data_IF_791796573115
#
_entry.id   IF_791796573115
#
_cell.length_a   1.000
_cell.length_b   1.000
_cell.length_c   1.000
_cell.angle_alpha   90.00
_cell.angle_beta   90.00
_cell.angle_gamma   90.00
#
_symmetry.space_group_name_H-M   'P 1'
#
loop_
_entity.id
_entity.type
_entity.pdbx_description
1 polymer ?
#
# COMPACT_ATOMS: atom_id res chain seq x y z
N UNK A 1 57.34 39.81 57.13
CA UNK A 1 58.30 40.47 56.61
C UNK A 1 57.74 40.27 55.12
N UNK A 2 57.86 41.11 54.63
CA UNK A 2 57.11 41.36 52.66
C UNK A 2 58.46 42.01 51.88
N UNK A 3 58.08 41.21 50.69
CA UNK A 3 58.69 42.44 49.61
C UNK A 3 58.11 42.43 48.30
N UNK A 4 57.16 43.23 47.90
CA UNK A 4 57.50 44.20 46.61
C UNK A 4 57.57 43.80 45.63
N UNK A 5 56.50 43.96 44.90
CA UNK A 5 56.07 45.39 43.80
C UNK A 5 57.10 44.70 42.34
N UNK A 6 57.20 44.67 41.25
CA UNK A 6 56.16 46.04 40.05
C UNK A 6 55.94 45.27 39.11
N UNK A 7 55.12 46.11 38.42
CA UNK A 7 54.41 46.43 37.05
C UNK A 7 53.91 45.65 35.83
N UNK A 8 52.75 45.95 35.73
CA UNK A 8 51.61 45.98 34.63
C UNK A 8 52.92 47.12 33.47
N UNK A 9 52.23 46.28 31.79
CA UNK A 9 52.23 47.41 30.85
C UNK A 9 51.71 46.45 29.65
N UNK A 10 50.12 46.74 29.29
CA UNK A 10 49.42 46.23 27.80
C UNK A 10 50.31 45.59 27.08
N UNK A 11 49.70 44.72 25.78
CA UNK A 11 49.22 45.31 24.33
C UNK A 11 48.06 44.64 23.51
N UNK A 12 47.35 45.08 23.48
CA UNK A 12 45.68 44.85 23.21
C UNK A 12 46.03 45.06 21.50
N UNK A 13 44.73 44.39 21.10
CA UNK A 13 44.68 44.35 19.66
C UNK A 13 44.83 43.03 18.62
N UNK A 14 44.26 42.20 19.14
CA UNK A 14 44.48 41.32 17.46
C UNK A 14 43.13 40.40 18.03
N UNK A 15 42.01 40.82 18.80
CA UNK A 15 40.35 39.94 18.66
C UNK A 15 39.48 40.40 17.78
N UNK A 16 39.60 41.94 17.81
CA UNK A 16 37.97 42.68 17.20
C UNK A 16 38.01 42.34 15.56
N UNK A 17 39.19 42.13 15.05
CA UNK A 17 38.73 42.50 13.42
C UNK A 17 38.51 40.48 13.21
N UNK A 18 38.58 39.89 13.94
CA UNK A 18 37.93 38.70 13.37
C UNK A 18 36.53 38.10 13.63
N UNK A 19 35.68 38.81 14.55
CA UNK A 19 34.19 39.05 15.09
C UNK A 19 33.48 40.02 13.92
N UNK A 20 34.10 41.34 13.48
CA UNK A 20 33.05 42.12 12.46
C UNK A 20 33.29 41.67 11.13
N UNK A 21 34.01 40.56 10.73
CA UNK A 21 34.27 39.71 9.75
C UNK A 21 33.14 38.51 9.46
N UNK A 22 32.31 38.16 10.68
CA UNK A 22 31.79 36.70 11.40
C UNK A 22 30.45 37.64 10.98
N UNK A 23 30.03 38.42 11.64
CA UNK A 23 28.83 39.01 11.32
C UNK A 23 27.80 39.76 10.21
N UNK A 24 28.86 40.31 9.25
CA UNK A 24 29.02 40.86 7.98
C UNK A 24 28.44 39.81 7.00
N UNK A 25 29.25 38.47 7.13
CA UNK A 25 29.12 37.22 6.47
C UNK A 25 27.82 36.86 6.48
N UNK A 26 26.88 37.30 7.95
CA UNK A 26 25.96 36.55 8.09
C UNK A 26 24.48 37.56 7.64
N UNK A 27 24.81 38.64 7.93
CA UNK A 27 23.73 39.51 6.85
C UNK A 27 23.27 39.26 5.52
N UNK A 28 24.73 39.08 4.83
CA UNK A 28 24.21 38.67 3.60
C UNK A 28 24.31 37.51 2.71
N UNK A 29 24.17 36.67 3.60
CA UNK A 29 23.48 35.31 3.52
C UNK A 29 21.97 35.32 3.85
N UNK A 30 21.57 35.85 4.52
CA UNK A 30 20.12 36.61 5.01
C UNK A 30 19.36 37.61 3.84
N UNK A 31 20.16 38.40 2.71
CA UNK A 31 19.91 39.23 2.08
C UNK A 31 19.68 38.20 0.35
N UNK A 32 20.67 37.61 0.53
CA UNK A 32 20.47 36.13 -0.70
C UNK A 32 19.52 35.51 -0.34
N UNK A 33 18.49 34.99 0.65
CA UNK A 33 17.71 34.02 0.97
C UNK A 33 15.85 34.81 0.44
N UNK A 34 16.47 36.36 0.21
CA UNK A 34 14.73 37.12 0.00
C UNK A 34 14.46 37.09 -1.28
N UNK A 35 15.67 37.02 -2.52
CA UNK A 35 15.11 37.30 -3.72
C UNK A 35 15.22 38.83 -4.13
N UNK A 36 15.86 39.93 -3.04
CA UNK A 36 15.81 41.14 -3.87
C UNK A 36 16.76 41.53 -4.47
N UNK A 37 16.18 42.19 -5.77
CA UNK A 37 17.61 42.98 -6.96
C UNK A 37 17.36 43.94 -6.84
N UNK A 38 19.26 44.73 -6.72
CA UNK A 38 19.93 45.88 -6.92
C UNK A 38 20.44 46.03 -7.81
N UNK A 39 20.22 47.18 -8.84
CA UNK A 39 20.31 47.54 -10.48
C UNK A 39 21.89 48.27 -10.46
N UNK A 40 22.46 47.43 -11.83
CA UNK A 40 23.33 48.32 -12.62
C UNK A 40 24.85 48.77 -12.11
N UNK A 41 25.45 49.14 -12.70
CA UNK A 41 25.77 48.49 -14.75
C UNK A 41 26.78 48.50 -14.99
N UNK A 42 27.52 47.99 -16.50
CA UNK A 42 28.45 48.22 -17.42
C UNK A 42 29.11 46.85 -17.94
N UNK A 43 29.10 46.84 -19.51
CA UNK A 43 30.27 45.78 -19.98
C UNK A 43 31.32 46.82 -20.94
N UNK A 44 32.25 45.80 -21.59
CA UNK A 44 32.46 44.62 -22.07
C UNK A 44 33.69 44.53 -22.00
N UNK A 45 34.74 43.76 -22.89
CA UNK A 45 34.49 42.45 -23.79
C UNK A 45 34.95 41.60 -23.94
N UNK A 46 34.62 40.49 -24.82
CA UNK A 46 34.66 39.04 -24.52
C UNK A 46 36.04 38.29 -24.75
N UNK A 47 36.43 37.23 -24.22
CA UNK A 47 36.64 35.76 -24.51
C UNK A 47 36.55 34.32 -23.90
N UNK A 48 36.62 33.64 -23.89
CA UNK A 48 36.70 32.20 -23.98
C UNK A 48 36.44 31.78 -22.95
N UNK A 49 35.27 30.11 -23.18
CA UNK A 49 34.69 29.43 -22.28
C UNK A 49 34.87 28.81 -21.41
N UNK A 50 34.03 28.76 -20.06
CA UNK A 50 33.62 27.43 -19.80
C UNK A 50 32.22 27.19 -19.38
N UNK A 51 31.64 26.19 -18.90
CA UNK A 51 29.92 25.67 -18.77
C UNK A 51 30.11 25.23 -16.76
N UNK A 52 30.40 26.20 -15.84
CA UNK A 52 30.30 25.40 -14.40
C UNK A 52 29.85 26.10 -13.17
N UNK A 53 28.13 26.49 -13.87
CA UNK A 53 27.59 27.13 -12.61
C UNK A 53 25.89 26.66 -12.87
N UNK A 54 25.84 24.94 -12.07
CA UNK A 54 24.39 24.16 -12.56
C UNK A 54 24.62 23.36 -11.35
N UNK A 55 26.17 23.52 -10.36
CA UNK A 55 26.27 21.97 -9.85
C UNK A 55 25.64 23.19 -8.17
N UNK A 56 25.94 23.67 -7.40
CA UNK A 56 26.16 24.11 -6.20
C UNK A 56 23.91 24.18 -5.41
N UNK A 57 23.21 24.12 -6.32
CA UNK A 57 21.80 24.09 -6.02
C UNK A 57 21.07 22.51 -5.45
N UNK A 58 21.85 21.56 -5.80
CA UNK A 58 21.29 20.05 -5.83
C UNK A 58 22.09 19.58 -4.24
N UNK A 59 23.27 20.48 -3.49
CA UNK A 59 23.18 20.30 -2.22
C UNK A 59 22.14 20.67 -1.12
N UNK A 60 21.70 21.53 -0.96
CA UNK A 60 20.88 21.72 0.01
C UNK A 60 19.47 21.21 0.48
N UNK A 61 19.53 19.90 -0.44
CA UNK A 61 17.79 19.12 -0.06
C UNK A 61 18.29 18.23 0.49
N UNK A 62 19.74 17.77 0.49
CA UNK A 62 19.99 16.38 1.35
C UNK A 62 19.59 16.75 3.08
N UNK A 63 20.79 17.52 3.58
CA UNK A 63 20.28 17.69 5.34
C UNK A 63 19.38 18.13 5.70
N UNK A 64 18.39 18.89 4.70
CA UNK A 64 16.83 19.24 5.76
C UNK A 64 15.73 17.96 5.21
N UNK A 65 16.21 17.14 4.34
CA UNK A 65 15.41 15.83 4.53
C UNK A 65 15.95 14.92 5.56
N UNK A 66 17.18 14.80 6.10
CA UNK A 66 17.65 13.99 6.83
C UNK A 66 17.32 14.57 8.34
N UNK A 67 16.74 15.47 8.35
CA UNK A 67 16.19 15.81 9.74
C UNK A 67 14.94 15.70 10.12
N UNK A 68 13.38 15.15 9.15
CA UNK A 68 12.30 15.59 8.72
C UNK A 68 12.25 14.10 9.58
N UNK A 69 12.88 12.74 9.38
CA UNK A 69 12.78 11.27 9.75
C UNK A 69 12.81 11.19 11.18
N UNK A 70 12.33 12.15 12.22
CA UNK A 70 12.84 12.08 13.81
C UNK A 70 12.59 13.18 14.96
N UNK A 71 10.67 12.67 15.27
CA UNK A 71 9.94 13.41 15.67
C UNK A 71 8.87 12.60 16.25
N UNK A 72 8.33 12.37 17.13
CA UNK A 72 7.89 11.61 17.78
C UNK A 72 6.42 11.17 18.08
N UNK A 73 6.00 9.69 17.80
CA UNK A 73 4.97 9.05 18.90
C UNK A 73 3.53 9.67 18.11
N UNK A 74 3.15 8.71 17.19
CA UNK A 74 1.59 8.39 16.99
C UNK A 74 1.53 7.08 15.86
N UNK A 75 0.24 6.19 15.76
CA UNK A 75 -0.53 5.33 16.06
C UNK A 75 -0.24 3.68 15.31
N UNK A 76 -0.41 2.82 15.22
CA UNK A 76 0.51 1.55 14.93
C UNK A 76 0.74 1.84 13.13
N UNK A 77 2.67 1.90 13.51
CA UNK A 77 3.43 2.24 12.33
C UNK A 77 2.60 2.14 10.93
N UNK A 78 2.11 2.60 9.91
CA UNK A 78 2.11 2.32 8.81
C UNK A 78 2.99 1.34 8.05
N UNK A 79 2.48 -0.04 7.45
CA UNK A 79 3.96 -0.44 7.25
C UNK A 79 3.55 -1.19 5.82
N UNK A 80 3.50 -0.64 4.61
CA UNK A 80 3.89 -1.47 3.30
C UNK A 80 4.21 -1.05 2.29
N UNK A 81 5.27 -2.67 2.44
CA UNK A 81 6.25 -2.48 0.98
C UNK A 81 6.05 -2.49 -0.24
N UNK A 82 7.39 -1.71 -0.55
CA UNK A 82 7.23 -1.32 -2.14
C UNK A 82 7.16 -2.58 -2.92
N UNK A 83 6.55 -2.54 -4.01
CA UNK A 83 6.29 -3.52 -5.12
C UNK A 83 7.36 -2.99 -6.35
N UNK A 84 8.44 -3.43 -6.16
CA UNK A 84 9.63 -3.00 -6.77
C UNK A 84 9.61 -3.89 -8.01
N UNK A 85 9.29 -3.44 -9.10
CA UNK A 85 9.90 -3.98 -10.54
C UNK A 85 11.33 -3.77 -11.18
N UNK A 86 11.80 -4.61 -11.86
CA UNK A 86 12.81 -4.20 -12.90
C UNK A 86 12.19 -3.63 -13.92
N UNK A 87 13.34 -1.85 -13.93
CA UNK A 87 12.51 -1.19 -14.93
C UNK A 87 13.48 -0.73 -16.03
N UNK A 88 13.65 -0.47 -17.21
CA UNK A 88 14.33 0.06 -18.19
C UNK A 88 14.10 1.63 -18.24
N UNK A 89 14.95 2.57 -18.21
CA UNK A 89 14.89 3.91 -17.83
C UNK A 89 15.05 4.49 -19.17
N UNK A 90 14.50 5.29 -19.82
CA UNK A 90 14.40 5.86 -20.74
C UNK A 90 15.67 7.43 -20.70
N UNK A 91 17.02 7.01 -20.74
CA UNK A 91 17.84 8.39 -20.65
C UNK A 91 18.25 8.46 -19.11
N UNK A 92 18.96 9.69 -18.93
CA UNK A 92 20.00 9.44 -17.47
C UNK A 92 18.62 9.80 -16.14
N UNK A 93 18.96 8.53 -15.21
CA UNK A 93 18.43 8.31 -14.24
C UNK A 93 18.95 8.26 -12.86
N UNK A 94 18.34 9.00 -11.65
CA UNK A 94 19.25 9.05 -10.64
C UNK A 94 17.93 7.71 -9.04
N UNK A 95 18.82 7.14 -8.49
CA UNK A 95 17.93 6.91 -7.54
C UNK A 95 17.58 7.33 -6.27
N UNK A 96 16.35 7.52 -5.99
CA UNK A 96 15.82 8.53 -4.64
C UNK A 96 16.94 8.56 -3.87
N UNK A 97 16.79 6.91 -3.54
CA UNK A 97 17.37 7.03 -2.10
C UNK A 97 18.84 7.12 -1.97
N UNK A 98 19.56 6.83 -3.04
CA UNK A 98 21.09 6.94 -2.46
C UNK A 98 21.47 8.26 -3.03
N UNK A 99 20.58 8.80 -3.88
CA UNK A 99 20.67 10.28 -5.30
C UNK A 99 22.06 9.75 -5.94
N UNK A 100 22.52 8.73 -6.76
CA UNK A 100 23.42 7.79 -7.19
C UNK A 100 22.48 7.73 -8.57
N UNK A 101 23.40 7.66 -9.59
CA UNK A 101 23.52 7.26 -10.61
C UNK A 101 22.97 6.34 -11.22
N UNK A 102 21.90 6.03 -11.69
CA UNK A 102 21.40 4.30 -12.09
C UNK A 102 22.01 4.22 -13.81
N UNK A 103 23.21 3.43 -13.43
CA UNK A 103 24.48 2.87 -14.67
C UNK A 103 23.50 1.82 -15.15
N UNK A 104 23.74 1.97 -16.97
CA UNK A 104 23.21 0.68 -17.59
C UNK A 104 22.31 1.40 -19.14
N UNK A 105 22.24 0.29 -19.54
CA UNK A 105 21.51 0.86 -21.08
C UNK A 105 19.97 0.11 -21.10
N UNK A 106 19.94 -1.28 -20.12
CA UNK A 106 18.55 -1.28 -19.91
C UNK A 106 18.83 -1.98 -18.46
N UNK A 107 17.48 -2.37 -17.95
CA UNK A 107 17.29 -2.81 -16.50
C UNK A 107 18.10 -2.06 -15.71
N UNK A 108 18.04 -0.91 -15.65
CA UNK A 108 19.28 0.01 -14.83
C UNK A 108 18.81 0.46 -13.20
N UNK A 109 17.61 -0.37 -13.11
CA UNK A 109 17.15 -0.18 -11.70
C UNK A 109 15.97 -1.18 -11.53
N UNK A 110 14.81 -0.55 -10.26
CA UNK A 110 13.79 -1.04 -10.18
C UNK A 110 12.94 0.21 -9.60
N UNK A 111 11.78 -0.21 -10.14
CA UNK A 111 10.94 1.35 -9.84
C UNK A 111 9.52 0.75 -9.28
N UNK A 112 8.88 1.05 -8.21
CA UNK A 112 7.75 0.64 -7.26
C UNK A 112 6.37 0.88 -8.47
N UNK A 113 5.91 -0.48 -8.30
CA UNK A 113 4.38 0.02 -9.23
C UNK A 113 3.31 0.40 -8.50
N UNK A 114 3.48 0.73 -7.19
CA UNK A 114 2.76 1.36 -6.82
C UNK A 114 2.56 2.95 -6.97
N UNK A 115 3.76 3.10 -6.13
CA UNK A 115 4.19 4.69 -5.82
C UNK A 115 4.94 5.78 -6.94
N UNK A 116 5.23 4.41 -7.66
CA UNK A 116 6.51 4.98 -8.92
C UNK A 116 8.04 5.40 -8.37
N UNK A 117 8.31 5.36 -7.09
CA UNK A 117 9.49 5.69 -6.75
C UNK A 117 11.16 4.80 -7.41
N UNK A 118 11.65 4.86 -7.87
CA UNK A 118 12.77 5.04 -8.35
C UNK A 118 14.05 4.28 -7.61
N UNK A 119 14.52 3.08 -7.36
CA UNK A 119 16.10 3.30 -7.05
C UNK A 119 16.88 1.40 -7.65
N UNK A 120 18.24 1.93 -7.27
CA UNK A 120 18.46 0.89 -7.66
C UNK A 120 18.22 -0.58 -6.74
N UNK A 121 18.73 -1.41 -7.72
CA UNK A 121 18.14 -3.25 -7.05
C UNK A 121 18.63 -3.17 -5.74
N UNK A 122 20.16 -2.83 -5.16
CA UNK A 122 20.42 -3.15 -4.09
C UNK A 122 19.97 -2.01 -2.93
N UNK A 123 19.32 -0.65 -3.48
CA UNK A 123 18.78 -0.35 -2.35
C UNK A 123 17.35 -0.42 -2.30
N UNK A 124 16.68 -1.23 -3.37
CA UNK A 124 15.38 -1.18 -2.91
C UNK A 124 15.36 -2.66 -1.51
N UNK A 125 16.35 -2.87 -1.00
CA UNK A 125 16.09 -4.06 -0.03
C UNK A 125 16.44 -2.90 1.32
N UNK A 126 16.74 -1.61 1.40
CA UNK A 126 17.11 -0.48 2.18
C UNK A 126 16.34 0.72 2.01
N UNK A 127 15.19 0.83 1.32
CA UNK A 127 14.12 1.61 1.58
C UNK A 127 12.80 0.92 2.40
N UNK A 128 12.43 1.81 3.57
CA UNK A 128 11.51 1.70 4.22
C UNK A 128 10.58 0.88 3.71
N UNK A 129 9.63 0.46 4.62
CA UNK A 129 8.22 -0.29 3.98
C UNK A 129 7.07 0.98 4.78
N UNK A 130 7.02 1.85 4.14
CA UNK A 130 6.38 3.49 4.13
C UNK A 130 5.73 3.73 2.64
N UNK A 131 5.40 2.66 1.15
CA UNK A 131 4.95 2.90 0.24
C UNK A 131 3.65 3.28 0.09
N UNK A 132 3.44 4.90 -0.20
CA UNK A 132 2.38 5.64 -0.61
C UNK A 132 2.25 5.65 -1.98
N UNK A 133 0.96 4.66 -2.32
CA UNK A 133 0.58 4.56 -3.59
C UNK A 133 0.22 5.81 -4.13
N UNK A 134 -0.21 5.52 -5.39
CA UNK A 134 -0.58 6.91 -6.22
C UNK A 134 -1.33 6.13 -7.54
N UNK A 135 -2.50 6.71 -7.62
CA UNK A 135 -3.36 6.24 -8.81
C UNK A 135 -3.05 6.60 -10.34
N UNK A 136 -1.76 6.94 -10.34
CA UNK A 136 -1.30 7.11 -11.68
C UNK A 136 -0.50 6.15 -12.44
N UNK A 137 -0.07 5.28 -11.12
CA UNK A 137 0.99 4.08 -10.90
C UNK A 137 0.01 2.89 -11.23
N UNK A 138 -1.69 3.03 -10.72
CA UNK A 138 -2.07 1.66 -11.04
C UNK A 138 -3.24 1.68 -11.92
N UNK A 139 -2.84 0.81 -13.14
CA UNK A 139 -3.47 0.70 -14.39
C UNK A 139 -4.34 -0.32 -14.14
N UNK A 140 -4.52 -0.76 -13.46
CA UNK A 140 -6.06 -1.85 -13.24
C UNK A 140 -6.17 -2.28 -11.65
N UNK A 141 -7.54 -2.54 -11.66
CA UNK A 141 -8.26 -2.89 -10.30
C UNK A 141 -8.31 -4.10 -10.30
N UNK A 142 -8.60 -5.08 -11.00
CA UNK A 142 -8.33 -6.57 -10.56
C UNK A 142 -6.80 -6.50 -10.91
N UNK A 143 -6.48 -7.72 -10.07
CA UNK A 143 -4.83 -8.22 -9.32
C UNK A 143 -4.19 -7.15 -9.08
N UNK A 144 -4.66 -5.80 -8.72
CA UNK A 144 -3.96 -5.12 -7.43
C UNK A 144 -4.18 -5.41 -6.52
N UNK A 145 -2.77 -5.58 -5.31
CA UNK A 145 -2.85 -5.93 -4.35
C UNK A 145 -3.84 -4.68 -3.19
N UNK A 146 -4.91 -5.99 -2.75
CA UNK A 146 -5.90 -5.29 -1.67
C UNK A 146 -5.14 -3.32 -1.00
N UNK A 147 -4.17 -3.90 -0.23
CA UNK A 147 -3.70 -2.89 0.81
C UNK A 147 -3.47 -1.38 0.02
N UNK A 148 -3.04 -1.70 -1.51
CA UNK A 148 -2.50 -0.85 -2.42
C UNK A 148 -3.61 0.03 -2.90
N UNK A 149 -4.91 -0.91 -3.37
CA UNK A 149 -5.85 -0.32 -3.89
C UNK A 149 -7.08 0.64 -3.04
N UNK A 150 -6.53 0.30 -1.97
CA UNK A 150 -7.68 1.25 -0.77
C UNK A 150 -6.99 1.67 -0.35
N UNK A 151 -5.54 1.91 -0.45
CA UNK A 151 -4.89 3.56 0.07
C UNK A 151 -4.98 4.35 -0.93
N UNK A 152 -4.73 3.59 -2.30
CA UNK A 152 -5.14 5.04 -3.64
C UNK A 152 -5.87 5.84 -3.63
N UNK A 153 -6.77 4.84 -3.30
CA UNK A 153 -8.55 5.44 -3.20
C UNK A 153 -8.73 5.97 -2.05
N UNK A 154 -8.15 6.14 -1.12
CA UNK A 154 -8.48 6.79 0.07
C UNK A 154 -10.08 6.18 0.47
N UNK A 155 -10.09 4.79 0.28
CA UNK A 155 -11.31 3.92 1.07
C UNK A 155 -11.28 3.46 2.20
N UNK A 156 -12.43 2.40 2.71
CA UNK A 156 -12.15 1.51 3.25
C UNK A 156 -11.83 -0.01 2.95
N UNK A 157 -12.44 -0.23 1.69
CA UNK A 157 -12.15 -1.36 1.05
C UNK A 157 -12.53 -1.03 -0.47
N UNK A 158 -12.23 -2.07 -1.71
CA UNK A 158 -12.48 -1.86 -2.39
C UNK A 158 -13.70 -1.53 -3.38
N UNK A 159 -13.77 -0.93 -4.00
CA UNK A 159 -15.08 -0.28 -5.04
C UNK A 159 -15.68 -1.57 -5.77
N UNK A 160 -15.25 -2.43 -6.07
CA UNK A 160 -15.65 -3.83 -6.72
C UNK A 160 -16.35 -4.52 -5.79
N UNK A 161 -16.02 -4.82 -4.42
CA UNK A 161 -16.55 -5.18 -3.40
C UNK A 161 -18.10 -4.54 -2.78
N UNK A 162 -17.86 -3.37 -2.52
CA UNK A 162 -18.77 -2.56 -2.68
C UNK A 162 -20.05 -2.48 -3.41
N UNK A 163 -20.08 -2.32 -4.91
CA UNK A 163 -20.44 -1.97 -5.75
C UNK A 163 -21.37 -3.38 -6.12
N UNK A 164 -20.43 -4.83 -6.51
CA UNK A 164 -20.39 -6.27 -6.69
C UNK A 164 -22.34 -6.24 -5.18
N UNK A 165 -21.35 -6.34 -3.96
CA UNK A 165 -22.35 -6.48 -2.73
C UNK A 165 -23.52 -6.36 -2.96
N UNK A 166 -23.48 -4.61 -3.24
CA UNK A 166 -24.95 -3.53 -3.13
C UNK A 166 -25.82 -4.42 -4.21
N UNK A 167 -25.33 -4.42 -5.49
CA UNK A 167 -25.98 -5.25 -6.64
C UNK A 167 -26.87 -6.70 -6.63
N UNK A 168 -25.55 -7.54 -5.58
CA UNK A 168 -25.99 -8.32 -5.10
C UNK A 168 -27.31 -8.67 -3.75
N UNK A 169 -27.29 -7.67 -3.06
CA UNK A 169 -28.06 -7.34 -2.30
C UNK A 169 -29.75 -7.25 -2.67
N UNK A 170 -29.42 -5.93 -3.44
CA UNK A 170 -30.67 -5.40 -4.08
C UNK A 170 -32.02 -6.27 -5.11
N UNK A 171 -30.71 -7.52 -5.81
CA UNK A 171 -31.87 -7.78 -6.37
C UNK A 171 -31.38 -9.43 -6.30
N UNK A 172 -30.25 -10.13 -5.89
CA UNK A 172 -29.98 -11.06 -6.06
C UNK A 172 -30.04 -12.61 -4.76
N UNK A 173 -30.78 -11.85 -3.66
CA UNK A 173 -30.46 -12.45 -2.75
C UNK A 173 -31.89 -13.93 -2.51
N UNK A 174 -32.20 -13.53 -3.06
CA UNK A 174 -32.85 -14.90 -3.69
C UNK A 174 -33.22 -16.02 -4.72
N UNK A 175 -32.08 -15.46 -5.16
CA UNK A 175 -32.09 -16.40 -6.49
C UNK A 175 -31.04 -18.09 -5.85
N UNK A 176 -31.88 -18.98 -6.27
CA UNK A 176 -31.28 -20.55 -6.15
C UNK A 176 -30.15 -20.19 -6.20
N UNK A 177 -29.51 -20.86 -5.51
CA UNK A 177 -27.52 -21.35 -6.15
C UNK A 177 -27.18 -20.15 -6.04
N UNK A 178 -27.31 -18.88 -4.81
CA UNK A 178 -26.44 -18.06 -5.18
C UNK A 178 -24.93 -18.01 -4.48
N UNK A 179 -23.97 -17.64 -5.85
CA UNK A 179 -22.66 -18.00 -5.85
C UNK A 179 -22.33 -19.57 -5.94
N UNK A 180 -22.91 -20.14 -5.81
CA UNK A 180 -23.00 -21.78 -6.52
C UNK A 180 -23.01 -21.70 -7.87
N UNK A 181 -24.38 -20.95 -8.73
CA UNK A 181 -24.70 -20.71 -10.01
C UNK A 181 -23.38 -20.11 -10.68
N UNK A 182 -22.41 -20.15 -11.79
CA UNK A 182 -21.74 -19.88 -12.36
C UNK A 182 -22.38 -18.98 -13.84
N UNK A 183 -22.18 -17.35 -13.82
CA UNK A 183 -22.52 -16.93 -15.04
C UNK A 183 -21.60 -17.13 -15.81
N UNK A 184 -21.96 -16.46 -17.32
CA UNK A 184 -21.08 -16.78 -18.92
C UNK A 184 -19.64 -15.73 -18.36
N UNK A 185 -19.11 -16.81 -18.40
CA UNK A 185 -17.54 -16.38 -18.27
C UNK A 185 -17.29 -15.43 -19.44
N UNK A 186 -17.70 -14.88 -20.36
CA UNK A 186 -17.31 -13.60 -21.01
C UNK A 186 -17.81 -12.43 -20.50
N UNK A 187 -19.33 -12.46 -20.02
CA UNK A 187 -19.72 -11.36 -18.96
C UNK A 187 -19.17 -11.18 -17.75
N UNK A 188 -18.65 -12.30 -17.01
CA UNK A 188 -17.89 -12.19 -15.77
C UNK A 188 -16.47 -11.55 -16.71
N UNK A 189 -15.96 -11.57 -17.53
CA UNK A 189 -14.23 -11.02 -17.66
C UNK A 189 -14.91 -9.69 -18.11
N UNK A 190 -16.14 -9.56 -19.03
CA UNK A 190 -16.67 -8.13 -19.55
C UNK A 190 -16.60 -6.83 -18.54
N UNK A 191 -17.01 -7.37 -17.01
CA UNK A 191 -17.10 -7.11 -15.99
C UNK A 191 -15.84 -6.64 -15.29
N UNK A 192 -15.23 -7.55 -15.27
CA UNK A 192 -13.93 -7.06 -14.92
C UNK A 192 -12.87 -6.04 -15.54
N UNK A 193 -13.47 -6.23 -17.03
CA UNK A 193 -12.48 -5.50 -17.74
C UNK A 193 -13.24 -3.62 -17.79
N UNK A 194 -14.13 -3.80 -17.76
CA UNK A 194 -15.33 -1.97 -17.13
C UNK A 194 -14.26 -1.45 -15.95
N UNK A 195 -14.78 -3.00 -14.98
CA UNK A 195 -13.99 -2.09 -13.35
C UNK A 195 -12.52 -1.78 -13.69
N UNK A 196 -11.68 -2.24 -14.25
CA UNK A 196 -10.21 -1.91 -14.84
C UNK A 196 -10.12 -0.62 -15.42
N UNK A 197 -11.02 -0.40 -16.35
CA UNK A 197 -10.86 0.68 -17.11
C UNK A 197 -11.71 1.95 -16.46
N UNK A 198 -12.72 1.59 -15.77
CA UNK A 198 -13.51 2.96 -15.12
C UNK A 198 -14.16 2.91 -14.10
N UNK A 199 -13.38 1.86 -13.46
CA UNK A 199 -13.34 2.27 -11.82
C UNK A 199 -15.00 2.06 -11.16
N UNK A 200 -14.73 3.37 -10.03
CA UNK A 200 -16.47 3.52 -9.42
C UNK A 200 -17.25 3.75 -10.67
N UNK A 201 -16.95 4.29 -12.11
CA UNK A 201 -18.07 4.55 -12.88
C UNK A 201 -18.27 3.28 -13.68
N UNK A 202 -18.06 2.08 -13.39
CA UNK A 202 -18.88 0.72 -13.96
C UNK A 202 -20.07 0.54 -13.83
N UNK A 203 -21.11 0.17 -14.88
CA UNK A 203 -22.35 0.13 -14.80
C UNK A 203 -22.13 -1.82 -14.97
N UNK A 204 -23.01 -1.51 -13.58
CA UNK A 204 -23.26 -3.72 -13.36
C UNK A 204 -24.81 -3.77 -12.81
N UNK A 205 -25.35 -2.48 -13.24
CA UNK A 205 -26.82 -2.47 -12.89
C UNK A 205 -27.35 -4.28 -13.68
N UNK A 206 -28.89 -3.99 -13.46
CA UNK A 206 -29.88 -5.26 -14.14
C UNK A 206 -29.63 -4.82 -15.76
N UNK A 207 -30.02 -3.89 -15.92
CA UNK A 207 -30.12 -3.23 -17.72
C UNK A 207 -28.66 -3.75 -18.47
N UNK A 208 -27.16 -3.74 -17.47
CA UNK A 208 -26.15 -4.21 -18.23
C UNK A 208 -25.94 -5.18 -18.54
N UNK A 209 -26.18 -5.75 -17.08
CA UNK A 209 -26.23 -7.49 -16.59
C UNK A 209 -27.32 -8.18 -15.86
N UNK A 210 -27.96 -8.79 -17.00
CA UNK A 210 -29.43 -9.41 -16.17
C UNK A 210 -29.04 -10.02 -15.21
N UNK A 211 -28.33 -11.57 -15.79
CA UNK A 211 -27.72 -12.67 -14.64
C UNK A 211 -27.38 -12.13 -13.53
N UNK A 212 -27.86 -12.28 -12.36
CA UNK A 212 -26.97 -11.92 -10.96
C UNK A 212 -25.61 -12.75 -11.21
N UNK A 213 -25.25 -14.19 -11.77
CA UNK A 213 -24.38 -14.77 -11.36
C UNK A 213 -23.50 -13.98 -11.90
N UNK A 214 -23.52 -13.49 -12.94
CA UNK A 214 -22.48 -12.85 -13.64
C UNK A 214 -21.58 -11.97 -12.92
N UNK A 215 -22.76 -10.96 -11.76
CA UNK A 215 -21.95 -10.26 -10.79
C UNK A 215 -21.22 -10.90 -9.72
N UNK A 216 -22.20 -12.20 -8.96
CA UNK A 216 -21.36 -12.91 -8.30
C UNK A 216 -19.85 -13.59 -8.68
N UNK A 217 -20.03 -13.71 -10.25
CA UNK A 217 -18.49 -14.49 -10.69
C UNK A 217 -17.93 -13.44 -10.63
N UNK A 218 -18.18 -12.06 -11.00
CA UNK A 218 -17.20 -10.97 -11.00
C UNK A 218 -16.29 -10.62 -9.58
N UNK A 219 -17.33 -10.68 -8.60
CA UNK A 219 -17.09 -11.01 -7.25
C UNK A 219 -15.75 -11.86 -6.58
N UNK A 220 -16.34 -12.53 -6.95
CA UNK A 220 -15.36 -14.65 -7.11
C UNK A 220 -14.11 -14.17 -7.64
N UNK A 221 -13.90 -13.88 -8.67
CA UNK A 221 -12.93 -13.09 -9.69
C UNK A 221 -11.87 -12.55 -9.16
N UNK A 222 -12.36 -11.31 -8.38
CA UNK A 222 -11.72 -10.18 -7.85
C UNK A 222 -11.12 -10.79 -6.64
N UNK A 223 -11.52 -11.70 -5.94
CA UNK A 223 -10.88 -11.96 -4.63
C UNK A 223 -10.09 -12.90 -5.21
N UNK A 224 -10.35 -13.54 -6.13
CA UNK A 224 -9.19 -15.06 -6.50
C UNK A 224 -8.57 -14.71 -6.96
N UNK A 225 -8.26 -13.07 -8.04
CA UNK A 225 -6.98 -12.48 -8.54
C UNK A 225 -6.45 -11.56 -8.19
N UNK A 226 -6.61 -11.39 -6.46
CA UNK A 226 -5.69 -10.47 -5.45
C UNK A 226 -4.18 -11.02 -5.68
N UNK A 227 -3.28 -10.31 -5.58
CA UNK A 227 -1.46 -11.24 -5.68
C UNK A 227 -1.30 -11.73 -3.77
N UNK A 228 -2.06 -10.97 -2.99
CA UNK A 228 -2.06 -11.65 -1.04
C UNK A 228 -3.79 -11.74 -1.08
N UNK A 229 -4.09 -13.13 -0.98
CA UNK A 229 -5.56 -13.50 -0.46
C UNK A 229 -6.13 -12.71 0.27
N UNK A 230 -7.52 -12.40 0.61
CA UNK A 230 -7.88 -12.04 1.63
C UNK A 230 -7.74 -12.40 3.17
N UNK A 231 -7.72 -13.51 3.34
CA UNK A 231 -6.72 -14.36 4.51
C UNK A 231 -5.17 -14.12 3.68
N UNK A 232 -4.51 -13.48 4.41
CA UNK A 232 -3.53 -13.40 4.16
C UNK A 232 -2.20 -14.79 4.45
N UNK A 233 -1.11 -15.04 3.53
CA UNK A 233 -0.46 -15.91 3.83
C UNK A 233 0.16 -16.05 5.20
N UNK A 234 0.32 -14.78 5.62
CA UNK A 234 1.26 -14.80 6.95
C UNK A 234 -0.06 -15.11 8.01
N UNK A 235 -1.47 -14.92 7.69
CA UNK A 235 -2.21 -15.29 8.80
C UNK A 235 -2.90 -17.11 8.43
N UNK A 236 -2.53 -17.33 6.92
CA UNK A 236 -3.24 -18.53 7.06
C UNK A 236 -3.10 -20.20 8.21
N UNK A 237 -1.71 -19.81 8.45
CA UNK A 237 -1.29 -21.28 9.39
C UNK A 237 -2.16 -20.91 10.62
N UNK A 238 -2.73 -19.74 11.37
CA UNK A 238 -3.33 -19.50 12.36
C UNK A 238 -4.71 -19.84 12.26
N UNK A 239 -5.64 -19.42 11.14
CA UNK A 239 -6.72 -19.82 10.41
C UNK A 239 -7.15 -21.36 10.18
N UNK A 240 -5.93 -22.19 9.36
CA UNK A 240 -5.99 -23.74 9.82
C UNK A 240 -6.03 -24.20 11.04
N UNK A 241 -4.84 -23.99 11.70
CA UNK A 241 -4.64 -24.35 12.85
C UNK A 241 -6.11 -24.52 14.48
N UNK A 242 -7.08 -22.81 14.16
CA UNK A 242 -8.31 -22.71 14.41
C UNK A 242 -9.05 -23.44 14.23
N UNK A 243 -9.23 -24.02 13.22
CA UNK A 243 -9.91 -24.57 12.18
C UNK A 243 -10.39 -26.23 13.11
N UNK A 244 -9.14 -26.54 13.29
CA UNK A 244 -8.60 -27.71 13.93
C UNK A 244 -9.64 -27.95 15.63
N UNK A 245 -9.52 -26.82 15.96
CA UNK A 245 -10.68 -26.93 17.57
C UNK A 245 -11.11 -27.57 17.87
N UNK A 246 -11.75 -28.28 18.52
CA UNK A 246 -13.31 -29.11 19.01
C UNK A 246 -13.65 -28.06 19.85
N UNK A 247 -13.38 -27.36 20.79
CA UNK A 247 -13.55 -26.69 21.89
C UNK A 247 -14.18 -24.96 20.59
N UNK A 248 -15.60 -25.13 21.18
CA UNK A 248 -16.33 -24.03 20.99
C UNK A 248 -16.03 -22.93 21.22
N UNK A 249 -15.18 -22.48 22.62
CA UNK A 249 -15.30 -21.00 22.94
C UNK A 249 -13.12 -20.90 23.01
N UNK A 250 -12.62 -21.74 22.63
CA UNK A 250 -11.36 -21.55 22.78
C UNK A 250 -11.03 -21.77 21.10
N UNK A 251 -12.31 -21.73 20.53
CA UNK A 251 -12.03 -22.14 18.82
C UNK A 251 -12.89 -20.63 18.41
N UNK A 252 -13.47 -19.64 18.86
CA UNK A 252 -13.95 -18.63 19.23
C UNK A 252 -13.01 -17.72 19.29
N UNK A 253 -12.37 -17.70 20.55
CA UNK A 253 -11.26 -16.57 20.72
C UNK A 253 -9.96 -17.07 20.47
N UNK A 254 -9.70 -17.78 19.43
CA UNK A 254 -8.57 -18.31 18.49
C UNK A 254 -8.69 -17.76 17.50
N UNK A 255 -9.88 -17.64 17.17
CA UNK A 255 -10.71 -16.97 15.48
C UNK A 255 -10.67 -15.59 15.76
N UNK A 256 -10.59 -14.59 17.28
CA UNK A 256 -10.41 -13.42 17.10
C UNK A 256 -8.58 -13.29 17.31
N UNK A 257 -8.23 -13.68 17.47
CA UNK A 257 -6.76 -13.66 17.90
C UNK A 257 -5.96 -13.83 16.17
N UNK A 258 -6.59 -14.43 15.45
CA UNK A 258 -6.28 -14.95 13.91
C UNK A 258 -7.04 -13.56 13.07
N UNK A 259 -7.56 -12.95 13.41
CA UNK A 259 -8.59 -11.76 12.60
C UNK A 259 -7.44 -10.50 12.81
N UNK A 260 -6.87 -10.38 13.94
CA UNK A 260 -6.36 -9.41 14.49
C UNK A 260 -4.33 -9.89 13.94
N UNK A 261 -4.24 -10.52 12.97
CA UNK A 261 -3.57 -10.55 11.75
C UNK A 261 -3.53 -10.33 10.86
N UNK A 262 -4.49 -9.84 10.45
CA UNK A 262 -4.87 -9.56 9.13
C UNK A 262 -4.71 -8.05 8.84
N UNK A 263 -3.76 -7.50 7.71
CA UNK A 263 -3.84 -6.03 7.88
C UNK A 263 -4.90 -4.89 7.63
N UNK A 264 -5.23 -4.42 7.78
CA UNK A 264 -6.41 -3.10 8.20
C UNK A 264 -7.31 -3.60 6.40
N UNK A 265 -7.05 -3.40 5.71
CA UNK A 265 -7.85 -3.37 4.36
C UNK A 265 -8.30 -4.56 3.88
N UNK A 266 -7.55 -6.22 4.41
CA UNK A 266 -8.08 -7.17 4.28
C UNK A 266 -9.35 -7.71 5.44
N UNK A 267 -8.73 -7.06 6.57
CA UNK A 267 -9.60 -7.66 7.73
C UNK A 267 -11.04 -6.24 7.23
N UNK A 268 -11.19 -5.88 7.26
CA UNK A 268 -12.38 -5.11 6.83
C UNK A 268 -13.14 -5.29 5.28
N UNK A 269 -12.20 -5.72 4.41
CA UNK A 269 -12.77 -6.27 3.33
C UNK A 269 -13.64 -7.57 3.74
N UNK A 270 -13.04 -8.37 4.56
CA UNK A 270 -13.31 -9.99 5.16
C UNK A 270 -14.81 -9.80 5.73
N UNK A 271 -14.48 -8.42 6.67
CA UNK A 271 -16.22 -8.59 7.78
C UNK A 271 -16.82 -7.74 6.61
N UNK A 272 -16.62 -6.86 5.90
CA UNK A 272 -18.07 -6.78 5.18
C UNK A 272 -18.65 -7.90 4.21
N UNK A 273 -17.56 -9.09 3.77
CA UNK A 273 -18.28 -10.00 2.84
C UNK A 273 -18.81 -10.65 4.01
N UNK A 274 -18.04 -11.13 5.01
CA UNK A 274 -18.89 -12.54 5.94
C UNK A 274 -20.40 -11.70 6.48
N UNK A 275 -20.67 -10.21 6.68
CA UNK A 275 -21.81 -9.83 7.12
C UNK A 275 -22.48 -9.71 5.52
N UNK A 276 -22.21 -9.74 4.49
CA UNK A 276 -23.29 -10.09 3.43
C UNK A 276 -23.31 -11.32 3.18
N UNK A 277 -22.44 -12.82 3.25
CA UNK A 277 -22.91 -13.89 3.09
C UNK A 277 -23.38 -14.41 4.15
N UNK A 278 -23.66 -13.89 5.75
CA UNK A 278 -24.83 -14.02 6.54
C UNK A 278 -26.16 -13.42 6.09
N UNK A 279 -26.06 -12.57 5.32
CA UNK A 279 -27.41 -11.93 4.66
C UNK A 279 -28.02 -12.83 3.73
N UNK A 280 -27.36 -13.44 2.92
CA UNK A 280 -27.04 -14.54 2.28
C UNK A 280 -28.06 -15.86 2.53
N UNK A 281 -27.32 -16.31 3.89
CA UNK A 281 -27.57 -17.45 4.98
C UNK A 281 -29.11 -17.11 5.08
N UNK A 282 -29.36 -15.91 5.56
CA UNK A 282 -30.66 -15.57 5.81
C UNK A 282 -31.83 -15.77 4.95
N UNK A 283 -31.69 -15.82 3.64
CA UNK A 283 -32.37 -16.33 2.79
C UNK A 283 -32.42 -17.81 2.29
N UNK A 284 -32.25 -19.04 3.07
CA UNK A 284 -31.65 -20.26 2.44
C UNK A 284 -32.88 -20.76 2.63
N UNK A 285 -33.84 -20.61 2.74
CA UNK A 285 -35.40 -21.05 2.29
C UNK A 285 -35.68 -21.03 0.61
N UNK A 286 -35.12 -19.90 0.53
CA UNK A 286 -35.67 -19.16 -1.36
C UNK A 286 -34.00 -19.95 -2.20
N UNK A 287 -33.05 -19.25 -1.87
CA UNK A 287 -31.67 -19.57 -2.21
C UNK A 287 -30.90 -20.86 -2.31
N UNK A 288 -31.36 -21.61 -1.16
CA UNK A 288 -30.92 -22.79 -0.81
C UNK A 288 -29.39 -23.00 -0.79
N UNK A 289 -29.08 -21.89 0.31
CA UNK A 289 -27.29 -21.42 0.66
C UNK A 289 -27.29 -21.46 1.99
N UNK A 290 -27.09 -22.31 2.41
CA UNK A 290 -26.55 -22.13 3.82
C UNK A 290 -24.72 -21.61 3.80
N UNK A 291 -24.21 -21.33 5.19
CA UNK A 291 -23.02 -21.40 5.24
C UNK A 291 -22.21 -22.21 5.17
N UNK A 292 -22.16 -23.63 5.16
CA UNK A 292 -21.54 -24.48 4.79
C UNK A 292 -21.22 -24.67 2.89
N UNK A 293 -22.63 -24.48 2.48
CA UNK A 293 -22.26 -24.65 0.92
C UNK A 293 -21.43 -23.46 0.46
N UNK A 294 -21.64 -22.45 1.27
CA UNK A 294 -20.52 -21.24 1.08
C UNK A 294 -19.72 -21.05 1.24
N UNK A 295 -19.15 -22.30 2.49
CA UNK A 295 -17.99 -22.01 2.95
C UNK A 295 -16.83 -22.97 1.92
N UNK A 296 -18.02 -24.15 0.79
CA UNK A 296 -17.20 -24.89 -0.09
C UNK A 296 -16.76 -24.10 -1.70
N UNK A 297 -17.49 -22.97 -1.12
CA UNK A 297 -17.19 -21.87 -2.48
C UNK A 297 -16.29 -20.90 -2.50
N UNK A 298 -16.09 -20.31 -0.76
CA UNK A 298 -15.04 -19.12 -0.85
C UNK A 298 -14.07 -19.97 0.08
N UNK A 299 -13.63 -21.00 0.62
CA UNK A 299 -12.81 -21.67 1.42
C UNK A 299 -11.27 -21.48 0.13
N UNK A 300 -11.74 -21.92 -1.14
CA UNK A 300 -10.31 -21.80 -1.96
C UNK A 300 -10.44 -20.58 -2.71
N UNK A 301 -11.18 -19.62 -2.34
CA UNK A 301 -11.29 -18.20 -3.21
C UNK A 301 -10.71 -17.37 -2.13
N UNK A 302 -10.81 -17.18 -0.76
CA UNK A 302 -10.26 -16.25 0.58
C UNK A 302 -9.00 -17.24 0.58
N UNK A 303 -8.71 -18.30 0.78
CA UNK A 303 -7.77 -18.62 1.20
C UNK A 303 -6.53 -19.51 0.26
N UNK A 304 -5.54 -19.19 0.31
CA UNK A 304 -4.46 -19.94 -0.62
C UNK A 304 -3.39 -20.44 0.61
N UNK A 305 -3.19 -21.96 0.29
CA UNK A 305 -2.35 -22.73 0.84
C UNK A 305 -0.76 -21.97 0.30
N UNK A 306 0.23 -21.43 1.67
CA UNK A 306 1.37 -21.17 1.14
C UNK A 306 2.19 -22.12 0.44
N UNK A 307 3.44 -22.46 -0.33
CA UNK A 307 4.04 -23.34 -0.65
C UNK A 307 4.26 -24.17 0.11
N UNK A 308 3.48 -25.29 0.50
CA UNK A 308 3.64 -26.73 1.87
C UNK A 308 3.57 -27.70 1.07
N UNK A 309 4.29 -28.29 1.19
CA UNK A 309 4.46 -29.93 0.22
C UNK A 309 3.10 -30.42 0.13
N UNK A 310 2.72 -31.33 -0.61
CA UNK A 310 1.26 -32.05 -1.76
C UNK A 310 0.41 -32.22 -0.83
N UNK A 311 0.88 -33.39 0.65
CA UNK A 311 0.02 -34.15 1.40
C UNK A 311 -0.32 -32.99 2.54
N UNK A 312 0.46 -31.72 2.54
CA UNK A 312 -0.04 -31.14 3.82
C UNK A 312 -1.31 -30.08 3.23
N UNK A 313 -1.05 -29.81 2.08
CA UNK A 313 -1.80 -28.68 1.39
C UNK A 313 -3.35 -29.57 1.10
N UNK A 314 -2.96 -31.00 0.65
CA UNK A 314 -4.41 -31.89 0.19
C UNK A 314 -5.02 -32.13 2.11
N UNK A 315 -4.08 -31.96 3.04
CA UNK A 315 -4.88 -31.89 4.10
C UNK A 315 -5.41 -30.26 4.46
N UNK A 316 -5.27 -29.73 4.21
CA UNK A 316 -5.43 -28.22 5.16
C UNK A 316 -6.46 -27.95 4.34
N UNK A 317 -6.84 -28.50 2.90
CA UNK A 317 -7.82 -28.36 1.93
C UNK A 317 -9.40 -28.55 2.65
N UNK A 318 -9.43 -29.17 3.24
CA UNK A 318 -10.88 -29.76 3.88
C UNK A 318 -11.00 -28.67 5.16
N UNK A 319 -10.51 -27.74 5.39
CA UNK A 319 -10.37 -27.33 6.54
C UNK A 319 -10.92 -25.52 6.20
N UNK A 320 -10.39 -25.31 4.58
CA UNK A 320 -10.87 -23.65 4.24
C UNK A 320 -12.11 -23.54 4.40
N UNK A 321 -13.09 -24.46 3.84
CA UNK A 321 -14.30 -24.54 4.12
C UNK A 321 -15.24 -24.33 5.64
N UNK A 322 -14.18 -24.39 6.40
CA UNK A 322 -14.89 -24.96 7.80
C UNK A 322 -14.10 -23.14 8.09
N UNK A 323 -13.64 -22.97 8.29
CA UNK A 323 -13.08 -21.32 8.27
C UNK A 323 -14.36 -20.97 7.94
N UNK A 324 -14.43 -20.45 6.62
CA UNK A 324 -15.52 -19.85 6.03
C UNK A 324 -16.19 -19.85 6.49
N UNK A 325 -17.11 -21.07 6.86
CA UNK A 325 -18.46 -21.09 7.56
C UNK A 325 -18.28 -20.78 8.48
N UNK A 326 -17.63 -21.31 9.45
CA UNK A 326 -17.19 -20.53 11.12
C UNK A 326 -17.50 -19.15 11.19
N UNK A 327 -16.57 -17.98 10.37
CA UNK A 327 -16.85 -16.92 10.00
C UNK A 327 -17.95 -16.24 9.59
N UNK A 328 -18.80 -17.31 8.90
CA UNK A 328 -20.00 -16.47 8.37
C UNK A 328 -21.02 -16.93 9.54
N UNK A 329 -21.04 -17.97 10.51
CA UNK A 329 -21.72 -18.39 11.32
C UNK A 329 -21.88 -17.43 12.45
N UNK A 330 -20.21 -17.18 12.80
CA UNK A 330 -20.35 -15.70 14.24
C UNK A 330 -20.01 -14.87 13.72
N UNK A 331 -20.12 -13.99 13.02
CA UNK A 331 -19.95 -12.99 12.12
C UNK A 331 -20.02 -11.74 13.09
N UNK A 332 -21.34 -11.97 13.69
CA UNK A 332 -22.16 -10.69 15.19
C UNK A 332 -21.33 -11.06 15.81
N UNK A 333 -20.71 -11.93 16.27
CA UNK A 333 -19.53 -11.43 17.42
C UNK A 333 -17.89 -11.41 16.92
N UNK A 334 -17.56 -11.87 15.70
CA UNK A 334 -16.13 -11.74 15.69
C UNK A 334 -15.97 -10.55 15.24
N UNK A 335 -16.59 -9.45 14.35
CA UNK A 335 -15.96 -8.29 14.01
C UNK A 335 -17.33 -7.06 14.63
#
# INVERSE_FOLDING_TARGET
MPSRESYEVRKGEKSLVHKAKQEANQQDILAAALGMRISGPQKPPATIWQPLKLFAYSQLTSLVRKAALKDNSLPPKYEKVHNFKVHTFRGPHWCEYCANFMWGLTAQGVKCADCGLNVHKQCSTMVPCNCVPDLKHIKKVYSCELTTLVKAHNTKRPMVVDMCIQEIESRGLKSEGLYRISGFSDSVEDVKSTFDRDGEKTDISANAYEDINIITGALKLYLRDLPIPVISYDAYPRFIETAKLEDPEKRLKAFREALELLPAAHSETLRYLMAHLKRVTLNEKDNLMNAENLGIIFGPTLLRAPNLDAMTALNDIRYQPQVVEFLIKNEDILF
#
